data_IF_944274563236
#
_entry.id   IF_944274563236
#
_cell.length_a   1.000
_cell.length_b   1.000
_cell.length_c   1.000
_cell.angle_alpha   90.00
_cell.angle_beta   90.00
_cell.angle_gamma   90.00
#
_symmetry.space_group_name_H-M   'P 1'
#
loop_
_entity.id
_entity.type
_entity.pdbx_description
1 polymer ?
#
# COMPACT_ATOMS: atom_id res chain seq x y z
N UNK A 1 -6.78 8.42 -18.29
CA UNK A 1 -7.75 7.17 -18.33
C UNK A 1 -6.84 6.22 -17.63
N UNK A 2 -6.58 5.51 -16.47
CA UNK A 2 -5.65 4.97 -16.33
C UNK A 2 -5.98 3.25 -16.65
N UNK A 3 -5.37 2.54 -17.99
CA UNK A 3 -5.76 1.92 -18.27
C UNK A 3 -5.62 0.20 -16.78
N UNK A 4 -6.76 -0.57 -16.79
CA UNK A 4 -6.37 -1.72 -15.63
C UNK A 4 -5.22 -2.86 -16.35
N UNK A 5 -4.35 -3.21 -15.36
CA UNK A 5 -3.26 -4.04 -15.77
C UNK A 5 -4.39 -5.10 -16.12
N UNK A 6 -4.57 -5.42 -17.62
CA UNK A 6 -5.66 -6.62 -18.04
C UNK A 6 -4.56 -8.20 -18.02
N UNK A 7 -5.00 -8.86 -17.17
CA UNK A 7 -4.15 -10.17 -17.69
C UNK A 7 -4.95 -11.39 -18.10
N UNK A 8 -4.44 -12.29 -18.79
CA UNK A 8 -4.96 -13.31 -19.65
C UNK A 8 -5.80 -14.45 -18.82
N UNK A 9 -7.25 -14.28 -19.07
CA UNK A 9 -7.75 -15.71 -18.51
C UNK A 9 -7.22 -17.15 -19.86
N UNK A 10 -7.59 -18.36 -18.82
CA UNK A 10 -7.61 -18.71 -20.09
C UNK A 10 -8.02 -19.45 -21.55
N UNK A 11 -9.16 -18.77 -21.81
CA UNK A 11 -10.34 -18.52 -22.78
C UNK A 11 -9.64 -17.19 -23.98
N UNK A 12 -8.62 -17.01 -23.55
CA UNK A 12 -7.96 -16.11 -24.56
C UNK A 12 -8.34 -14.69 -23.98
N UNK A 13 -9.38 -14.05 -23.53
CA UNK A 13 -9.77 -12.90 -22.97
C UNK A 13 -8.95 -12.16 -21.80
N UNK A 14 -8.77 -11.29 -22.31
CA UNK A 14 -8.36 -10.12 -21.19
C UNK A 14 -9.39 -9.59 -20.15
N UNK A 15 -9.13 -10.14 -18.83
CA UNK A 15 -9.73 -9.65 -17.56
C UNK A 15 -8.62 -8.86 -16.41
N UNK A 16 -9.83 -8.59 -15.40
CA UNK A 16 -9.19 -7.56 -14.28
C UNK A 16 -9.31 -8.70 -12.74
N UNK A 17 -9.64 -9.79 -12.91
CA UNK A 17 -10.53 -10.35 -11.87
C UNK A 17 -9.31 -11.72 -11.48
N UNK A 18 -9.74 -11.94 -10.42
CA UNK A 18 -8.61 -13.47 -10.17
C UNK A 18 -9.09 -13.88 -9.19
N UNK A 19 -8.65 -15.37 -8.90
CA UNK A 19 -9.03 -16.24 -7.73
C UNK A 19 -8.61 -15.33 -6.17
N UNK A 20 -9.60 -15.63 -5.73
CA UNK A 20 -9.61 -14.61 -4.40
C UNK A 20 -8.46 -15.14 -3.26
N UNK A 21 -8.13 -16.66 -3.58
CA UNK A 21 -7.34 -17.38 -2.81
C UNK A 21 -5.98 -17.23 -2.61
N UNK A 22 -5.52 -17.39 -3.71
CA UNK A 22 -4.09 -17.20 -4.30
C UNK A 22 -3.74 -16.38 -4.94
N UNK A 23 -4.52 -15.27 -5.76
CA UNK A 23 -4.44 -14.47 -6.30
C UNK A 23 -3.34 -14.16 -7.90
N UNK A 24 -3.10 -15.79 -7.56
CA UNK A 24 -2.00 -15.92 -8.61
C UNK A 24 -2.60 -16.22 -10.21
N UNK A 25 -3.95 -16.54 -10.26
CA UNK A 25 -4.31 -17.07 -11.43
C UNK A 25 -5.65 -16.17 -11.66
N UNK A 26 -5.99 -15.99 -13.03
CA UNK A 26 -6.86 -14.93 -13.79
C UNK A 26 -8.01 -15.43 -14.58
N UNK A 27 -8.87 -15.40 -14.10
CA UNK A 27 -10.74 -14.91 -14.73
C UNK A 27 -11.41 -14.04 -14.97
N UNK A 28 -11.85 -14.17 -16.35
CA UNK A 28 -13.01 -13.54 -16.57
C UNK A 28 -14.09 -13.34 -15.86
N UNK A 29 -14.58 -14.67 -15.71
CA UNK A 29 -15.33 -14.78 -15.05
C UNK A 29 -15.62 -15.90 -13.89
N UNK A 30 -16.61 -16.30 -12.67
CA UNK A 30 -16.67 -17.29 -11.97
C UNK A 30 -16.84 -19.10 -12.78
N UNK A 31 -17.63 -18.90 -13.65
CA UNK A 31 -17.64 -20.41 -14.51
C UNK A 31 -16.16 -20.32 -14.81
N UNK A 32 -15.34 -19.82 -15.68
CA UNK A 32 -14.22 -19.75 -16.07
C UNK A 32 -12.96 -20.18 -14.79
N UNK A 33 -13.62 -20.01 -13.64
CA UNK A 33 -12.78 -20.80 -12.66
C UNK A 33 -13.17 -21.40 -12.08
N UNK A 34 -14.37 -22.16 -11.96
CA UNK A 34 -15.16 -23.26 -11.89
C UNK A 34 -14.85 -24.73 -12.59
N UNK A 35 -14.72 -24.09 -13.79
CA UNK A 35 -14.23 -25.45 -15.50
C UNK A 35 -12.76 -25.16 -15.09
N UNK A 36 -11.82 -24.52 -14.38
CA UNK A 36 -10.28 -24.99 -14.56
C UNK A 36 -10.37 -25.27 -13.11
N UNK A 37 -10.97 -25.18 -11.95
CA UNK A 37 -10.93 -25.76 -10.25
C UNK A 37 -10.22 -27.27 -10.36
N UNK A 38 -10.91 -27.77 -11.42
CA UNK A 38 -9.84 -29.36 -10.82
C UNK A 38 -8.72 -29.45 -11.29
N UNK A 39 -7.91 -28.64 -11.93
CA UNK A 39 -6.45 -28.35 -12.31
C UNK A 39 -5.97 -27.31 -11.13
N UNK A 40 -6.76 -26.04 -11.06
CA UNK A 40 -6.35 -24.63 -10.26
C UNK A 40 -6.47 -25.25 -8.43
N UNK A 41 -6.86 -26.23 -8.01
CA UNK A 41 -7.08 -26.34 -6.68
C UNK A 41 -5.82 -27.26 -6.28
N UNK A 42 -5.08 -28.14 -7.26
CA UNK A 42 -4.08 -28.67 -6.61
C UNK A 42 -3.12 -27.53 -6.71
N UNK A 43 -2.76 -26.37 -7.78
CA UNK A 43 -1.75 -25.45 -7.55
C UNK A 43 -2.04 -24.30 -6.26
N UNK A 44 -3.59 -23.64 -6.70
CA UNK A 44 -3.75 -22.72 -5.45
C UNK A 44 -3.73 -23.15 -4.10
N UNK A 45 -3.49 -24.34 -3.90
CA UNK A 45 -3.34 -24.96 -2.11
C UNK A 45 -2.19 -24.05 -1.80
N UNK A 46 -1.01 -24.90 -2.42
CA UNK A 46 0.43 -24.71 -2.28
C UNK A 46 0.81 -23.29 -2.70
N UNK A 47 -0.01 -22.47 -3.23
CA UNK A 47 0.08 -20.55 -3.69
C UNK A 47 -0.84 -20.03 -3.12
N UNK A 48 -1.73 -20.88 -2.23
CA UNK A 48 -2.95 -20.22 -1.07
C UNK A 48 -2.06 -19.76 -0.18
N UNK A 49 -2.40 -18.27 -0.01
CA UNK A 49 -1.88 -17.82 1.43
C UNK A 49 -2.59 -18.22 2.76
N UNK A 50 -1.24 -18.62 3.58
CA UNK A 50 -1.68 -19.59 4.79
C UNK A 50 -3.14 -18.71 5.68
N UNK A 51 -3.79 -20.01 5.96
CA UNK A 51 -5.29 -19.95 6.40
C UNK A 51 -5.78 -18.99 7.58
N UNK A 52 -4.22 -18.84 8.05
CA UNK A 52 -4.35 -18.01 9.33
C UNK A 52 -3.81 -16.13 9.51
N UNK A 53 -4.14 -16.32 8.45
CA UNK A 53 -3.84 -14.68 8.37
C UNK A 53 -5.33 -13.92 8.24
N UNK A 54 -5.15 -13.68 9.62
CA UNK A 54 -6.48 -12.11 10.59
C UNK A 54 -6.18 -11.05 9.01
N UNK A 55 -7.12 -10.68 8.68
CA UNK A 55 -7.07 -9.13 7.57
C UNK A 55 -8.31 -8.05 9.08
N UNK A 56 -7.43 -6.82 8.96
CA UNK A 56 -8.41 -6.07 9.58
C UNK A 56 -8.25 -4.81 8.20
N UNK A 57 -9.07 -4.26 8.35
CA UNK A 57 -9.14 -2.67 7.58
C UNK A 57 -9.02 -1.40 8.48
N UNK A 58 -8.31 -0.52 8.21
CA UNK A 58 -7.94 0.54 8.63
C UNK A 58 -8.08 1.97 7.84
N UNK A 59 -8.46 3.25 8.02
CA UNK A 59 -8.15 4.03 7.17
C UNK A 59 -6.86 4.95 7.06
N UNK A 60 -6.35 4.95 5.92
CA UNK A 60 -4.91 5.57 5.56
C UNK A 60 -5.41 6.71 4.65
N UNK A 61 -4.15 7.86 4.35
CA UNK A 61 -4.01 8.43 4.24
C UNK A 61 -3.38 8.47 2.74
N UNK A 62 -3.92 8.79 1.56
CA UNK A 62 -3.25 8.61 0.74
C UNK A 62 -3.51 10.30 -0.42
N UNK A 63 -1.85 10.29 -0.85
CA UNK A 63 -1.46 11.56 -1.70
C UNK A 63 -1.39 10.83 -3.08
N UNK A 64 -2.63 11.46 -3.60
CA UNK A 64 -3.18 10.98 -5.11
C UNK A 64 -2.02 11.33 -6.51
N UNK A 65 -1.56 11.18 -7.40
CA UNK A 65 -0.54 11.62 -8.47
C UNK A 65 -1.17 13.10 -8.73
N UNK A 66 -2.94 13.11 -9.08
CA UNK A 66 -3.10 13.75 -10.02
C UNK A 66 -4.14 14.64 -9.37
N UNK A 67 -4.21 14.64 -8.48
CA UNK A 67 -4.91 15.84 -7.60
C UNK A 67 -3.96 16.06 -6.62
N UNK A 68 -4.56 17.44 -5.99
CA UNK A 68 -3.82 18.24 -5.20
C UNK A 68 -3.76 17.87 -3.70
N UNK A 69 -5.06 17.42 -3.25
CA UNK A 69 -5.83 17.38 -2.46
C UNK A 69 -5.20 15.71 -1.86
N UNK A 70 -5.06 14.94 -0.09
CA UNK A 70 -4.95 13.81 -0.09
C UNK A 70 -6.36 13.63 0.48
N UNK A 71 -6.17 12.07 0.20
CA UNK A 71 -7.85 11.77 0.42
C UNK A 71 -7.50 10.31 1.47
N UNK A 72 -8.63 10.09 1.96
CA UNK A 72 -9.05 9.07 3.15
C UNK A 72 -9.12 7.81 2.41
N UNK A 73 -8.27 6.39 2.16
CA UNK A 73 -9.18 5.59 1.60
C UNK A 73 -8.84 4.57 2.55
N UNK A 74 -9.46 3.30 2.88
CA UNK A 74 -9.81 2.24 3.30
C UNK A 74 -8.42 1.22 3.04
N UNK A 75 -7.48 0.95 3.92
CA UNK A 75 -6.40 -0.22 3.42
C UNK A 75 -6.70 -1.70 4.09
N UNK A 76 -6.89 -3.08 3.56
CA UNK A 76 -6.77 -3.96 4.13
C UNK A 76 -5.00 -4.06 4.23
N UNK A 77 -5.27 -4.68 5.64
CA UNK A 77 -3.78 -5.25 6.22
C UNK A 77 -4.35 -6.71 6.65
N UNK A 78 -2.93 -7.60 6.31
CA UNK A 78 -2.80 -8.99 6.54
C UNK A 78 -1.90 -9.03 7.52
N UNK A 79 -2.49 -9.70 8.74
CA UNK A 79 -1.75 -10.64 9.60
C UNK A 79 -0.87 -11.95 9.76
N UNK A 80 0.16 -11.83 9.74
CA UNK A 80 0.53 -12.87 9.84
C UNK A 80 1.00 -12.96 11.09
N UNK A 81 1.40 -14.62 11.97
CA UNK A 81 1.92 -14.64 13.15
C UNK A 81 2.71 -15.47 13.02
N UNK A 82 3.63 -14.50 13.69
CA UNK A 82 4.91 -15.84 13.73
C UNK A 82 5.32 -16.91 14.73
N UNK A 83 6.21 -17.78 14.71
CA UNK A 83 5.94 -18.74 15.76
C UNK A 83 6.80 -18.32 17.19
N UNK A 84 7.15 -16.82 17.64
CA UNK A 84 7.05 -16.02 18.62
C UNK A 84 5.55 -15.58 19.39
N UNK A 85 4.94 -15.93 18.77
CA UNK A 85 3.84 -15.27 18.98
C UNK A 85 3.20 -13.63 18.58
N UNK A 86 4.06 -13.07 18.12
CA UNK A 86 4.31 -11.80 17.43
C UNK A 86 3.47 -11.72 16.08
N UNK A 87 2.59 -10.68 15.31
CA UNK A 87 1.81 -10.51 14.64
C UNK A 87 2.23 -9.65 13.75
N UNK A 88 2.78 -9.39 12.48
CA UNK A 88 3.54 -8.74 11.54
C UNK A 88 2.15 -8.64 10.84
N UNK A 89 1.80 -7.78 10.58
CA UNK A 89 1.12 -6.38 9.33
C UNK A 89 1.15 -5.95 7.96
N UNK A 90 1.13 -6.65 7.02
CA UNK A 90 1.39 -6.40 5.92
C UNK A 90 -0.02 -5.61 5.37
N UNK A 91 0.41 -4.38 4.83
CA UNK A 91 -0.63 -3.63 4.03
C UNK A 91 -0.72 -4.09 2.10
N UNK A 92 -1.94 -4.16 2.46
CA UNK A 92 -2.02 -4.43 0.77
C UNK A 92 -2.32 -3.43 -0.17
N UNK A 93 -1.21 -3.12 -0.89
CA UNK A 93 -0.95 -1.88 -1.23
C UNK A 93 -0.85 -2.40 -3.27
N UNK A 94 -0.60 -3.31 -3.55
CA UNK A 94 -0.82 -3.55 -5.46
C UNK A 94 -1.41 -3.12 -5.90
N UNK A 95 -2.86 -2.49 -5.53
CA UNK A 95 -3.79 -1.74 -6.71
C UNK A 95 -3.36 -0.36 -6.41
N UNK A 96 -3.11 0.28 -5.51
CA UNK A 96 -2.83 1.60 -5.43
C UNK A 96 -1.02 1.97 -5.47
N UNK A 97 -0.01 1.77 -5.16
CA UNK A 97 1.45 1.96 -5.05
C UNK A 97 1.80 1.33 -6.19
N UNK A 98 1.62 -0.04 -6.03
CA UNK A 98 1.98 -1.10 -6.97
C UNK A 98 2.69 -2.44 -6.36
N UNK A 99 3.43 -3.08 -7.45
CA UNK A 99 3.88 -4.02 -7.05
C UNK A 99 4.46 -4.42 -5.84
N UNK A 100 4.11 -5.28 -4.74
CA UNK A 100 5.11 -5.56 -3.34
C UNK A 100 6.26 -5.16 -3.55
N UNK A 101 7.29 -5.82 -4.42
CA UNK A 101 8.70 -6.03 -4.92
C UNK A 101 8.84 -4.49 -5.66
N UNK A 102 8.06 -3.53 -5.66
CA UNK A 102 8.39 -2.19 -6.29
C UNK A 102 8.16 -0.99 -5.16
N UNK A 103 7.63 -1.47 -3.85
CA UNK A 103 7.14 -0.95 -2.58
C UNK A 103 8.10 -0.65 -1.70
N UNK A 104 8.57 0.46 -1.25
CA UNK A 104 9.27 1.19 0.13
C UNK A 104 9.05 1.65 0.50
N UNK A 105 8.99 1.89 2.20
CA UNK A 105 8.44 2.60 2.97
C UNK A 105 9.82 3.09 4.30
N UNK A 106 8.69 3.83 4.97
CA UNK A 106 10.18 4.88 5.59
C UNK A 106 8.91 5.24 7.03
N UNK A 107 9.72 5.11 8.04
CA UNK A 107 8.87 5.24 9.56
C UNK A 107 8.95 6.59 10.01
N UNK A 108 7.99 7.29 10.20
CA UNK A 108 8.02 8.63 11.04
C UNK A 108 7.77 8.99 11.78
N UNK A 109 8.55 8.86 12.99
CA UNK A 109 8.53 9.41 14.84
C UNK A 109 8.90 10.58 14.97
N UNK A 110 8.55 11.78 14.35
CA UNK A 110 8.89 13.02 14.79
C UNK A 110 7.57 14.01 14.01
N UNK A 111 7.48 14.56 15.09
CA UNK A 111 6.47 15.41 14.60
C UNK A 111 7.04 17.03 13.71
N UNK A 112 6.10 17.77 13.86
CA UNK A 112 6.62 18.68 13.60
C UNK A 112 7.33 20.04 14.68
N UNK A 113 8.29 20.08 14.31
CA UNK A 113 9.23 20.73 15.59
C UNK A 113 10.19 19.65 16.11
N UNK A 114 10.48 18.70 15.91
CA UNK A 114 10.76 17.39 16.17
C UNK A 114 10.43 16.78 17.47
N UNK A 115 9.41 16.83 17.93
CA UNK A 115 8.93 16.07 18.95
C UNK A 115 8.93 14.52 18.50
N UNK A 116 8.93 13.58 19.69
CA UNK A 116 8.43 12.23 19.09
C UNK A 116 7.17 11.95 19.00
N UNK A 117 6.37 11.28 17.83
CA UNK A 117 4.96 11.21 17.49
C UNK A 117 4.66 10.16 18.85
N UNK A 118 3.65 9.89 19.61
CA UNK A 118 3.12 8.98 20.23
C UNK A 118 2.64 8.02 19.36
N UNK A 119 1.82 8.44 18.18
CA UNK A 119 1.41 7.21 17.02
C UNK A 119 2.70 7.09 16.09
N UNK A 120 3.64 6.75 15.84
CA UNK A 120 4.18 7.30 14.34
C UNK A 120 3.43 6.75 12.99
N UNK A 121 3.95 7.02 12.18
CA UNK A 121 3.03 7.34 11.18
C UNK A 121 4.43 6.03 9.69
N UNK A 122 3.74 5.52 8.96
CA UNK A 122 4.02 4.53 8.46
C UNK A 122 3.88 4.95 6.54
N UNK A 123 5.21 5.53 5.80
CA UNK A 123 5.06 6.19 4.48
C UNK A 123 5.18 5.09 3.69
N UNK A 124 4.72 4.82 2.58
CA UNK A 124 4.28 3.71 1.38
C UNK A 124 4.75 4.60 0.18
N UNK A 125 5.63 4.20 -0.36
CA UNK A 125 5.81 4.57 -2.11
C UNK A 125 6.82 4.35 -2.97
N UNK A 126 6.98 4.10 -4.35
CA UNK A 126 7.30 3.55 -4.83
C UNK A 126 8.94 3.26 -5.21
N UNK A 127 10.21 2.01 -5.05
CA UNK A 127 11.30 2.14 -4.21
C UNK A 127 12.07 2.68 -6.01
N UNK A 128 11.86 2.67 -7.32
CA UNK A 128 12.24 3.18 -8.19
C UNK A 128 11.54 4.55 -9.02
N UNK A 129 11.03 5.15 -8.04
CA UNK A 129 10.43 6.46 -8.82
C UNK A 129 10.97 7.30 -9.58
N UNK A 130 12.34 7.18 -9.08
CA UNK A 130 13.60 8.64 -10.24
C UNK A 130 13.98 7.88 -11.37
N UNK A 131 13.81 6.88 -11.50
CA UNK A 131 14.33 6.09 -13.14
C UNK A 131 13.15 5.15 -13.69
N UNK A 132 12.01 4.93 -13.41
CA UNK A 132 10.66 4.61 -13.73
C UNK A 132 9.97 5.42 -14.64
N UNK A 133 10.38 6.43 -14.67
CA UNK A 133 9.34 7.53 -15.60
C UNK A 133 8.05 7.94 -14.70
N UNK A 134 7.97 7.92 -13.18
CA UNK A 134 7.05 8.17 -12.92
C UNK A 134 6.68 9.46 -12.27
N UNK A 135 5.18 10.14 -12.84
CA UNK A 135 4.69 11.44 -12.68
C UNK A 135 4.91 12.19 -10.95
N UNK A 136 5.68 13.57 -11.06
CA UNK A 136 5.63 14.48 -9.84
C UNK A 136 4.47 14.10 -9.03
N UNK A 137 4.26 13.65 -7.92
CA UNK A 137 2.92 13.60 -7.18
C UNK A 137 2.34 14.88 -7.03
N UNK A 138 1.26 15.13 -7.48
CA UNK A 138 0.47 17.09 -7.35
C UNK A 138 0.30 16.81 -6.06
N UNK A 139 -0.31 16.10 -5.06
CA UNK A 139 -0.80 16.63 -3.92
C UNK A 139 0.61 16.94 -3.08
N UNK A 140 1.67 15.90 -2.95
CA UNK A 140 2.93 16.19 -2.30
C UNK A 140 3.28 17.84 -2.73
N UNK A 141 3.88 18.34 -3.86
CA UNK A 141 3.99 19.46 -4.39
C UNK A 141 3.19 20.59 -4.30
N UNK A 142 1.84 20.77 -4.37
CA UNK A 142 0.76 21.20 -3.70
C UNK A 142 0.71 21.60 -2.40
N UNK A 143 1.06 20.58 -1.28
CA UNK A 143 1.23 20.39 0.38
C UNK A 143 2.72 21.07 0.45
N UNK A 144 4.05 21.32 0.44
CA UNK A 144 4.68 20.98 0.45
C UNK A 144 5.19 22.80 -0.05
N UNK A 145 4.17 23.23 -1.01
CA UNK A 145 4.67 24.47 -1.78
C UNK A 145 5.66 24.03 -3.05
N UNK A 146 5.92 22.78 -3.66
CA UNK A 146 7.33 22.89 -4.09
C UNK A 146 8.62 22.44 -3.39
N UNK A 147 8.41 22.61 -2.01
CA UNK A 147 9.47 22.73 -1.07
C UNK A 147 10.08 21.17 -0.33
N UNK A 148 9.55 20.36 -1.38
CA UNK A 148 9.78 18.81 -0.62
C UNK A 148 11.14 18.28 -1.29
N UNK A 149 11.40 17.70 -0.15
CA UNK A 149 13.41 16.82 -0.15
C UNK A 149 13.45 16.27 -0.79
N UNK A 150 12.37 15.50 -1.42
CA UNK A 150 12.56 14.33 -2.67
C UNK A 150 11.61 14.74 -3.57
N UNK A 151 11.53 14.72 -4.99
CA UNK A 151 11.04 14.72 -6.12
C UNK A 151 9.76 13.14 -5.67
N UNK A 152 8.92 13.25 -5.32
CA UNK A 152 8.09 12.42 -4.49
C UNK A 152 7.32 11.91 -5.90
N UNK A 153 6.97 10.99 -6.45
CA UNK A 153 6.73 10.55 -7.55
C UNK A 153 5.73 9.02 -7.31
N UNK A 154 5.11 9.21 -8.04
CA UNK A 154 3.73 8.09 -8.46
C UNK A 154 2.77 8.11 -6.90
N UNK A 155 1.70 7.80 -6.46
CA UNK A 155 0.87 7.46 -5.46
C UNK A 155 1.79 7.41 -3.69
N UNK A 156 1.61 7.71 -2.79
CA UNK A 156 2.20 7.52 -1.66
C UNK A 156 0.87 7.35 -0.70
N UNK A 157 1.08 6.37 0.58
CA UNK A 157 0.16 5.99 0.87
C UNK A 157 1.01 6.44 2.61
N UNK A 158 0.01 7.07 3.92
CA UNK A 158 0.23 7.32 4.92
C UNK A 158 -0.77 6.44 5.91
N UNK A 159 -0.07 5.53 6.90
CA UNK A 159 -0.48 4.64 7.86
C UNK A 159 -0.14 5.37 9.23
N UNK A 160 -0.91 4.59 10.22
CA UNK A 160 -0.65 5.38 11.41
C UNK A 160 -0.72 4.21 12.18
N UNK A 161 0.51 4.09 13.17
CA UNK A 161 0.87 3.15 13.84
C UNK A 161 -0.20 3.41 15.63
N UNK A 162 -1.08 2.24 16.03
CA UNK A 162 -1.30 2.14 17.44
C UNK A 162 0.04 2.56 18.56
N UNK A 163 0.94 2.79 18.41
CA UNK A 163 1.92 3.51 19.24
C UNK A 163 3.58 3.35 19.24
N UNK A 164 4.48 3.51 19.91
CA UNK A 164 5.77 3.63 19.62
C UNK A 164 6.12 2.00 19.26
N UNK A 165 5.47 0.94 19.83
CA UNK A 165 6.21 -0.35 19.73
C UNK A 165 5.82 -0.67 17.75
N UNK A 166 4.88 0.39 17.07
CA UNK A 166 4.85 -0.28 15.57
C UNK A 166 4.40 -1.66 15.31
N UNK A 167 3.62 -2.14 16.23
CA UNK A 167 3.38 -3.17 16.46
C UNK A 167 1.96 -3.90 15.56
N UNK A 168 1.06 -2.86 15.22
CA UNK A 168 -0.52 -2.75 14.99
C UNK A 168 -0.99 -1.58 14.22
N UNK A 169 -1.68 -1.00 13.53
CA UNK A 169 -2.11 -0.22 12.93
C UNK A 169 -3.72 0.54 13.82
N UNK A 170 -3.53 2.20 13.39
CA UNK A 170 -5.36 2.21 13.78
C UNK A 170 -5.69 3.33 12.57
N UNK A 171 -6.56 4.02 12.55
CA UNK A 171 -6.96 4.79 11.75
C UNK A 171 -6.34 6.29 11.42
N UNK A 172 -5.65 6.63 10.59
CA UNK A 172 -5.31 7.84 10.69
C UNK A 172 -6.37 8.88 10.09
N UNK A 173 -6.34 9.84 10.28
CA UNK A 173 -7.30 11.20 10.57
C UNK A 173 -6.69 12.29 9.50
N UNK A 174 -6.94 13.33 9.41
CA UNK A 174 -6.72 15.06 8.96
C UNK A 174 -5.74 15.38 9.77
N UNK A 175 -5.82 15.07 11.09
CA UNK A 175 -4.81 15.47 12.42
C UNK A 175 -3.78 15.44 12.28
N UNK A 176 -3.47 14.01 11.27
CA UNK A 176 -2.15 13.46 11.29
C UNK A 176 -1.30 14.29 10.00
N UNK A 177 -1.91 15.03 9.21
CA UNK A 177 -0.80 15.53 8.33
C UNK A 177 0.22 16.52 8.60
N UNK A 178 -0.30 17.45 9.56
CA UNK A 178 0.96 18.24 9.42
C UNK A 178 2.39 17.61 9.71
N UNK A 179 2.46 16.45 10.14
CA UNK A 179 3.34 15.89 10.67
C UNK A 179 3.59 14.97 9.04
N UNK A 180 3.04 14.49 8.92
CA UNK A 180 3.57 14.04 7.06
C UNK A 180 3.82 15.12 6.20
N UNK A 181 3.40 16.17 6.34
CA UNK A 181 4.07 17.17 5.06
C UNK A 181 5.56 17.99 6.12
N UNK A 182 5.61 18.24 7.31
CA UNK A 182 6.83 18.29 7.63
C UNK A 182 7.83 17.30 7.48
N UNK A 183 7.56 16.34 7.36
CA UNK A 183 8.60 15.05 6.83
C UNK A 183 9.13 15.19 5.62
N UNK A 184 8.09 15.40 4.33
CA UNK A 184 7.89 15.63 2.96
C UNK A 184 8.85 17.22 2.94
N UNK A 185 8.83 17.70 3.68
CA UNK A 185 9.73 19.44 3.07
C UNK A 185 10.80 19.14 3.76
N UNK A 186 11.02 18.69 5.41
CA UNK A 186 12.20 19.15 6.19
C UNK A 186 13.00 18.29 6.88
N UNK A 187 12.68 16.79 6.85
CA UNK A 187 13.21 15.80 6.92
C UNK A 187 13.84 14.51 6.09
N UNK A 188 15.21 14.88 6.09
CA UNK A 188 15.75 14.06 5.20
C UNK A 188 16.03 12.99 6.31
N UNK A 189 15.56 11.80 6.44
CA UNK A 189 15.46 10.67 6.67
C UNK A 189 16.50 9.91 5.65
N UNK A 190 17.62 10.23 6.04
CA UNK A 190 18.86 8.95 5.32
C UNK A 190 17.99 7.20 5.10
N UNK A 191 18.36 6.75 4.34
CA UNK A 191 17.98 5.64 4.12
C UNK A 191 18.56 4.80 4.84
#
# INVERSE_FOLDING_TARGET
>A
MSGAIQHWCWCGRLCTSWCSRCERQWYCSAEHLEADWPRHKAECGALAQPSNSTQVTVQAMMFPVDQERPRMVPITLRGQEHSNGTMEWVPRLQGIVGHESEVSSMVITKGVGGETLRFPLHVFFRTHFLTDGSRTNASVHTLTHGQANYQWKGPVIALKFTGTRQSAYTNISMSDLPPLVYFMTYLNSRP
#
